data_IF_880302423255
#
_entry.id   IF_880302423255
#
_cell.length_a   1.000
_cell.length_b   1.000
_cell.length_c   1.000
_cell.angle_alpha   90.00
_cell.angle_beta   90.00
_cell.angle_gamma   90.00
#
_symmetry.space_group_name_H-M   'P 1'
#
loop_
_entity.id
_entity.type
_entity.pdbx_description
1 polymer ?
#
# COMPACT_ATOMS: atom_id res chain seq x y z
N UNK A 1 5.44 -41.81 8.41
CA UNK A 1 5.46 -40.76 9.57
C UNK A 1 5.81 -39.81 9.49
N UNK A 2 4.62 -39.15 10.12
CA UNK A 2 4.63 -37.61 10.66
C UNK A 2 5.51 -37.02 11.47
N UNK A 3 6.68 -36.12 10.88
CA UNK A 3 7.57 -35.71 11.69
C UNK A 3 7.03 -34.86 12.98
N UNK A 4 7.19 -35.93 14.25
CA UNK A 4 6.78 -35.48 15.60
C UNK A 4 7.13 -34.19 15.97
N UNK A 5 8.94 -34.18 15.74
CA UNK A 5 9.86 -33.28 16.01
C UNK A 5 9.32 -31.93 15.39
N UNK A 6 8.38 -31.74 14.32
CA UNK A 6 8.29 -30.65 13.86
C UNK A 6 6.70 -29.59 14.67
N UNK A 7 5.93 -30.57 15.54
CA UNK A 7 5.03 -29.62 15.93
C UNK A 7 4.87 -30.43 17.42
N UNK A 8 5.44 -30.45 18.17
CA UNK A 8 6.01 -30.80 19.64
C UNK A 8 4.40 -31.34 20.62
N UNK A 9 3.53 -30.46 20.34
CA UNK A 9 2.48 -30.71 20.98
C UNK A 9 1.06 -31.36 20.23
N UNK A 10 1.28 -31.46 18.78
CA UNK A 10 0.29 -32.08 17.79
C UNK A 10 0.04 -33.72 18.35
N UNK A 11 -0.48 -34.27 19.37
CA UNK A 11 -0.66 -35.70 19.52
C UNK A 11 -2.01 -35.92 18.47
N UNK A 12 -2.02 -37.35 17.94
CA UNK A 12 -2.29 -38.13 17.03
C UNK A 12 -3.40 -38.42 17.26
N UNK A 13 -3.83 -39.11 18.65
CA UNK A 13 -4.96 -39.76 19.20
C UNK A 13 -6.23 -38.52 19.37
N UNK A 14 -5.96 -37.46 19.48
CA UNK A 14 -6.95 -36.26 19.29
C UNK A 14 -7.09 -35.63 17.84
N UNK A 15 -7.02 -36.55 17.08
CA UNK A 15 -7.85 -36.32 15.63
C UNK A 15 -9.03 -37.05 15.43
N UNK A 16 -9.88 -36.33 15.18
CA UNK A 16 -11.48 -36.51 14.55
C UNK A 16 -11.51 -36.41 13.30
N UNK A 17 -11.94 -37.32 12.40
CA UNK A 17 -12.61 -36.96 11.32
C UNK A 17 -13.68 -36.40 10.89
N UNK A 18 -13.92 -35.06 10.60
CA UNK A 18 -15.26 -34.84 10.18
C UNK A 18 -15.14 -34.97 8.54
N UNK A 19 -16.55 -35.84 8.38
CA UNK A 19 -16.62 -35.35 6.80
C UNK A 19 -18.20 -34.22 6.57
N UNK A 20 -17.81 -33.13 6.57
CA UNK A 20 -18.71 -32.05 6.12
C UNK A 20 -18.11 -31.41 5.54
N UNK A 21 -19.31 -31.19 4.21
CA UNK A 21 -18.58 -30.30 2.68
C UNK A 21 -18.73 -29.04 3.25
N UNK A 22 -19.49 -28.17 4.15
CA UNK A 22 -19.54 -26.80 4.75
C UNK A 22 -18.68 -26.25 5.39
N UNK A 23 -17.78 -27.33 6.57
CA UNK A 23 -16.81 -27.31 6.98
C UNK A 23 -15.89 -27.18 5.76
N UNK A 24 -15.45 -27.56 4.71
CA UNK A 24 -14.51 -27.64 3.75
C UNK A 24 -14.70 -26.32 3.11
N UNK A 25 -16.25 -25.85 2.99
CA UNK A 25 -16.16 -24.53 2.17
C UNK A 25 -15.71 -23.25 3.00
N UNK A 26 -15.88 -23.43 4.16
CA UNK A 26 -15.51 -22.35 5.36
C UNK A 26 -13.92 -22.80 5.53
N UNK A 27 -12.83 -23.30 5.34
CA UNK A 27 -11.72 -24.03 5.53
C UNK A 27 -10.80 -23.15 4.22
N UNK A 28 -11.46 -23.30 2.90
CA UNK A 28 -11.45 -23.06 1.75
C UNK A 28 -11.80 -21.14 1.52
N UNK A 29 -12.56 -20.89 2.09
CA UNK A 29 -12.98 -19.17 2.36
C UNK A 29 -12.10 -18.37 3.16
N UNK A 30 -11.41 -19.56 4.18
CA UNK A 30 -10.52 -18.96 4.83
C UNK A 30 -9.08 -18.65 4.83
N UNK A 31 -8.77 -19.92 3.64
CA UNK A 31 -7.42 -20.12 2.93
C UNK A 31 -7.09 -18.32 2.05
N UNK A 32 -8.35 -18.37 1.74
CA UNK A 32 -8.80 -17.58 0.52
C UNK A 32 -8.41 -15.92 0.65
N UNK A 33 -8.89 -15.84 2.34
CA UNK A 33 -8.58 -14.45 2.96
C UNK A 33 -7.53 -14.25 3.21
N UNK A 34 -6.06 -14.85 3.30
CA UNK A 34 -5.19 -14.41 2.60
C UNK A 34 -4.79 -14.28 1.64
N UNK A 35 -5.11 -14.04 0.19
CA UNK A 35 -4.81 -14.13 -0.74
C UNK A 35 -5.21 -12.74 -1.20
N UNK A 36 -4.19 -11.78 -0.66
CA UNK A 36 -4.89 -10.34 -1.03
C UNK A 36 -4.48 -9.85 -2.39
N UNK A 37 -5.47 -9.61 -3.36
CA UNK A 37 -5.06 -9.11 -4.77
C UNK A 37 -5.88 -7.43 -4.69
N UNK A 38 -6.24 -6.87 -3.88
CA UNK A 38 -6.60 -5.40 -3.47
C UNK A 38 -5.59 -4.61 -2.65
N UNK A 39 -5.13 -3.96 -3.27
CA UNK A 39 -3.88 -3.07 -2.57
C UNK A 39 -4.55 -1.61 -2.73
N UNK A 40 -3.88 -0.98 -1.67
CA UNK A 40 -4.40 0.48 -1.37
C UNK A 40 -2.93 1.25 -1.23
N UNK A 41 -2.51 2.49 -1.65
CA UNK A 41 -1.51 3.12 -1.40
C UNK A 41 -1.24 4.44 -0.98
N UNK A 42 -1.14 5.17 -0.16
CA UNK A 42 -1.45 6.86 -0.03
C UNK A 42 0.00 7.37 -1.40
N UNK A 43 -0.41 8.11 -1.53
CA UNK A 43 0.40 9.37 -2.13
C UNK A 43 0.47 10.70 -1.84
N UNK A 44 1.54 11.44 -1.07
CA UNK A 44 1.78 12.54 -0.59
C UNK A 44 2.86 13.34 -1.83
N UNK A 45 2.52 14.59 -1.31
CA UNK A 45 3.39 15.52 -2.26
C UNK A 45 4.31 16.54 -1.34
N UNK A 46 5.25 16.97 -1.50
CA UNK A 46 6.39 17.21 -0.66
C UNK A 46 6.90 18.22 -1.90
N UNK A 47 6.81 19.35 -1.20
CA UNK A 47 6.71 20.84 -2.21
C UNK A 47 8.05 21.33 -1.49
N UNK A 48 8.55 22.32 -2.27
CA UNK A 48 9.69 23.17 -1.76
C UNK A 48 9.80 23.73 -0.75
N UNK A 49 10.56 23.97 0.66
CA UNK A 49 10.35 24.26 1.65
C UNK A 49 9.72 23.74 2.86
N UNK A 50 8.74 22.71 2.56
CA UNK A 50 7.84 21.98 3.29
C UNK A 50 8.93 21.07 4.12
N UNK A 51 8.79 20.34 5.32
CA UNK A 51 9.76 19.59 6.28
C UNK A 51 8.25 19.55 7.17
N UNK A 52 7.26 19.69 7.72
CA UNK A 52 6.32 19.14 8.60
C UNK A 52 4.56 18.47 7.79
N UNK A 53 4.38 17.34 8.36
CA UNK A 53 3.07 16.51 7.91
C UNK A 53 1.82 17.65 7.95
N UNK A 54 1.53 18.05 8.43
CA UNK A 54 0.84 19.30 7.89
C UNK A 54 0.85 20.33 7.13
N UNK A 55 1.81 20.73 6.63
CA UNK A 55 2.44 21.06 5.16
C UNK A 55 2.30 20.33 4.42
N UNK A 56 2.45 19.13 4.16
CA UNK A 56 2.51 18.11 2.93
C UNK A 56 0.91 17.58 2.92
N UNK A 57 -0.14 17.33 3.74
CA UNK A 57 -1.58 17.40 4.02
C UNK A 57 -1.86 18.48 3.64
N UNK A 58 -1.28 19.64 3.50
CA UNK A 58 -2.14 21.29 3.00
C UNK A 58 -1.95 21.00 1.66
N UNK A 59 -1.06 20.58 0.63
CA UNK A 59 -1.13 21.03 -0.82
C UNK A 59 -2.17 20.04 -1.21
N UNK A 60 -3.11 21.21 -1.99
CA UNK A 60 -4.18 20.63 -2.19
C UNK A 60 -3.89 20.63 -4.59
N UNK A 61 -3.00 20.89 -4.67
CA UNK A 61 -2.57 20.80 -6.11
C UNK A 61 -1.11 20.47 -6.33
N UNK A 62 -0.34 19.70 -7.67
CA UNK A 62 0.81 19.52 -7.42
C UNK A 62 1.62 20.54 -8.67
N UNK A 63 2.61 20.18 -9.08
CA UNK A 63 3.41 20.72 -9.89
C UNK A 63 3.22 19.84 -11.73
N UNK A 64 3.62 20.31 -12.75
CA UNK A 64 3.10 19.51 -13.77
C UNK A 64 4.19 18.16 -13.33
N UNK A 65 5.42 17.83 -13.31
CA UNK A 65 6.00 17.03 -13.16
C UNK A 65 5.24 15.60 -12.39
N UNK A 66 4.44 16.73 -11.36
CA UNK A 66 3.74 15.38 -10.03
C UNK A 66 2.55 15.24 -10.53
N UNK A 67 1.74 15.98 -12.10
CA UNK A 67 0.64 15.30 -12.49
C UNK A 67 0.99 14.47 -13.86
N UNK A 68 2.26 14.47 -14.09
CA UNK A 68 3.34 13.42 -14.96
C UNK A 68 3.05 12.11 -14.14
N UNK A 69 3.45 12.25 -13.32
CA UNK A 69 3.96 10.76 -12.37
C UNK A 69 2.69 9.97 -11.78
N UNK A 70 1.43 11.40 -11.40
CA UNK A 70 0.11 10.48 -10.98
C UNK A 70 -0.07 9.33 -12.04
N UNK A 71 0.25 9.85 -14.01
CA UNK A 71 0.02 9.29 -14.63
C UNK A 71 0.88 8.02 -14.94
N UNK A 72 1.85 7.85 -14.25
CA UNK A 72 3.39 6.39 -14.43
C UNK A 72 2.17 5.97 -13.06
N UNK A 73 1.52 6.06 -12.31
CA UNK A 73 0.95 5.02 -11.37
C UNK A 73 -0.52 4.33 -11.76
N UNK A 74 -1.33 4.98 -12.61
CA UNK A 74 -2.36 4.33 -13.32
C UNK A 74 -3.48 5.59 -13.74
N UNK A 75 -4.81 5.42 -14.01
CA UNK A 75 -5.45 5.95 -14.81
C UNK A 75 -6.18 6.93 -13.75
N UNK A 76 -6.73 8.28 -14.14
CA UNK A 76 -7.51 8.71 -13.24
C UNK A 76 -8.89 8.68 -13.45
N UNK A 77 -9.27 8.59 -12.64
CA UNK A 77 -11.13 7.80 -12.53
C UNK A 77 -11.84 8.98 -11.67
N UNK A 78 -13.00 8.56 -12.10
CA UNK A 78 -14.31 9.89 -11.30
C UNK A 78 -14.49 8.32 -10.11
N UNK A 79 -14.98 8.66 -9.04
CA UNK A 79 -15.52 7.85 -7.91
C UNK A 79 -17.10 7.87 -7.70
N UNK A 80 -17.83 8.65 -8.48
CA UNK A 80 -18.63 8.86 -8.45
C UNK A 80 -19.41 7.54 -9.17
N UNK A 81 -20.25 6.61 -8.66
CA UNK A 81 -20.56 5.04 -9.45
C UNK A 81 -19.30 4.15 -9.58
N UNK A 82 -18.38 4.06 -9.14
CA UNK A 82 -16.74 3.54 -9.18
C UNK A 82 -18.09 2.05 -8.71
N UNK A 83 -17.24 1.31 -9.37
CA UNK A 83 -17.55 -0.17 -9.67
C UNK A 83 -16.84 -1.34 -9.26
N UNK A 84 -15.47 -0.96 -9.54
CA UNK A 84 -13.93 -2.25 -8.81
C UNK A 84 -13.26 -1.33 -7.72
N UNK A 85 -12.57 -2.06 -7.15
CA UNK A 85 -11.88 -1.95 -5.58
C UNK A 85 -12.11 -0.28 -5.86
N UNK A 86 -12.49 0.31 -4.39
CA UNK A 86 -12.65 1.74 -4.56
C UNK A 86 -11.28 2.09 -2.92
N UNK A 87 -11.03 1.32 -2.14
CA UNK A 87 -9.76 1.75 -1.61
C UNK A 87 -10.39 1.92 -0.20
N UNK A 88 -10.92 1.84 0.23
CA UNK A 88 -12.41 2.87 1.38
C UNK A 88 -12.59 4.15 0.77
N UNK A 89 -12.55 4.14 -0.71
CA UNK A 89 -13.06 5.73 -0.74
C UNK A 89 -14.54 6.01 -1.12
N UNK A 90 -14.72 6.91 -0.75
CA UNK A 90 -16.68 7.24 -1.10
C UNK A 90 -16.95 7.14 -2.58
N UNK A 91 -18.10 6.32 -3.08
CA UNK A 91 -18.53 6.29 -4.37
C UNK A 91 -19.86 6.29 -4.50
N UNK A 92 -20.01 7.27 -3.45
CA UNK A 92 -21.77 7.24 -3.56
C UNK A 92 -22.04 8.87 -3.48
N UNK A 93 -21.04 8.81 -2.09
CA UNK A 93 -21.02 10.66 -1.86
C UNK A 93 -20.15 11.54 -2.70
N UNK A 94 -19.47 12.47 -1.93
CA UNK A 94 -18.17 13.10 -2.73
C UNK A 94 -17.38 13.48 -1.20
N UNK A 95 -17.40 12.84 -0.30
CA UNK A 95 -16.95 13.09 1.74
C UNK A 95 -15.48 12.15 1.21
N UNK A 96 -14.72 11.93 0.21
CA UNK A 96 -13.59 11.34 0.14
C UNK A 96 -13.07 12.11 -1.48
N UNK A 97 -13.32 13.01 -1.85
CA UNK A 97 -13.36 13.88 -3.39
C UNK A 97 -13.68 12.96 -4.66
N UNK A 98 -13.93 13.92 -5.87
CA UNK A 98 -14.57 13.29 -6.77
C UNK A 98 -13.85 12.23 -7.76
N UNK A 99 -12.38 12.49 -7.53
CA UNK A 99 -11.85 11.46 -9.01
C UNK A 99 -10.54 10.69 -7.77
N UNK A 100 -9.84 9.70 -8.28
CA UNK A 100 -8.58 9.03 -7.89
C UNK A 100 -7.98 8.40 -9.18
N UNK A 101 -6.64 7.81 -8.60
CA UNK A 101 -5.80 7.36 -9.53
C UNK A 101 -6.31 5.78 -9.04
N UNK A 102 -6.62 4.71 -10.17
CA UNK A 102 -6.73 3.51 -9.77
C UNK A 102 -5.56 2.78 -11.45
N UNK A 103 -5.28 1.29 -10.93
CA UNK A 103 -4.82 0.52 -11.82
C UNK A 103 -4.55 -0.63 -11.87
N UNK A 104 -5.63 -1.14 -12.53
CA UNK A 104 -5.17 -2.89 -12.67
C UNK A 104 -4.22 -3.55 -13.00
N UNK A 105 -3.68 -4.45 -12.08
CA UNK A 105 -2.09 -4.87 -12.54
C UNK A 105 -2.30 -6.35 -12.62
N UNK A 106 -1.32 -6.80 -13.38
CA UNK A 106 -1.72 -8.48 -14.17
C UNK A 106 -0.23 -9.23 -14.21
N UNK A 107 0.12 -9.70 -12.94
CA UNK A 107 1.22 -10.71 -12.76
C UNK A 107 1.34 -12.15 -12.25
N UNK A 108 2.03 -12.90 -12.85
CA UNK A 108 1.96 -14.20 -12.61
C UNK A 108 0.74 -15.17 -12.66
N UNK A 109 -0.26 -14.27 -13.77
CA UNK A 109 -1.30 -15.29 -13.72
C UNK A 109 -2.28 -14.53 -12.98
N UNK A 110 -2.11 -13.53 -12.15
CA UNK A 110 -3.12 -13.16 -11.18
C UNK A 110 -3.70 -11.28 -11.55
N UNK A 111 -4.77 -11.40 -11.21
CA UNK A 111 -5.09 -9.90 -11.07
C UNK A 111 -5.29 -9.18 -10.08
N UNK A 112 -4.49 -7.94 -10.23
CA UNK A 112 -4.93 -7.12 -8.66
C UNK A 112 -5.57 -5.85 -9.44
N UNK A 113 -5.52 -4.87 -8.37
CA UNK A 113 -6.52 -3.93 -8.43
C UNK A 113 -5.74 -3.01 -7.35
N UNK A 114 -5.34 -2.04 -7.89
CA UNK A 114 -4.74 -0.60 -6.73
C UNK A 114 -5.20 0.27 -6.69
N UNK A 115 -5.50 0.85 -5.88
CA UNK A 115 -6.42 2.28 -5.38
C UNK A 115 -5.15 3.10 -4.82
N UNK A 116 -4.92 4.49 -5.27
CA UNK A 116 -4.03 5.28 -5.05
C UNK A 116 -4.48 6.34 -4.36
N UNK A 117 -4.45 6.58 -2.64
CA UNK A 117 -4.83 7.51 -2.19
C UNK A 117 -4.31 9.23 -2.25
N UNK A 118 -4.77 9.48 -3.23
CA UNK A 118 -3.86 10.99 -4.10
C UNK A 118 -4.38 11.80 -2.60
N UNK A 119 -3.14 12.39 -2.05
CA UNK A 119 -3.61 13.75 -0.82
C UNK A 119 -4.18 14.87 -1.46
N UNK A 120 -4.13 15.30 -2.62
CA UNK A 120 -4.16 16.28 -3.41
C UNK A 120 -5.69 16.35 -4.27
N UNK A 121 -5.89 15.04 -4.32
CA UNK A 121 -7.57 14.81 -4.68
C UNK A 121 -8.60 14.06 -3.30
N UNK A 122 -8.06 14.03 -2.28
CA UNK A 122 -9.07 14.17 -1.34
C UNK A 122 -9.33 15.46 -0.86
N UNK A 123 -10.78 15.92 -0.40
CA UNK A 123 -10.99 16.83 0.44
C UNK A 123 -10.00 17.80 0.68
N UNK A 124 -10.08 19.34 1.23
CA UNK A 124 -9.24 20.07 1.83
C UNK A 124 -10.39 20.79 2.32
N UNK A 125 -10.23 21.20 3.65
CA UNK A 125 -11.43 21.75 4.62
C UNK A 125 -10.25 22.77 5.49
N UNK A 126 -10.52 24.43 5.46
CA UNK A 126 -9.69 25.40 5.43
C UNK A 126 -9.51 25.16 7.23
N UNK A 127 -10.79 24.73 7.85
CA UNK A 127 -10.82 25.08 8.93
C UNK A 127 -10.30 23.39 9.83
N UNK A 128 -10.29 22.69 9.21
CA UNK A 128 -9.32 21.06 9.50
C UNK A 128 -7.70 21.54 9.91
N UNK A 129 -7.33 22.52 10.35
CA UNK A 129 -5.69 22.77 10.39
C UNK A 129 -4.87 21.70 10.45
N UNK A 130 -5.89 20.53 11.23
CA UNK A 130 -4.95 18.70 11.53
C UNK A 130 -5.12 18.25 9.73
N UNK A 131 -5.94 18.42 9.30
CA UNK A 131 -6.33 17.87 7.69
C UNK A 131 -6.47 16.12 7.97
N UNK A 132 -7.50 15.78 9.54
CA UNK A 132 -7.58 14.42 9.75
C UNK A 132 -7.94 13.84 9.07
N UNK A 133 -9.05 14.28 8.03
CA UNK A 133 -9.29 13.00 7.06
C UNK A 133 -8.65 12.82 6.33
N UNK A 134 -8.08 13.64 5.55
CA UNK A 134 -6.43 13.42 4.72
C UNK A 134 -5.44 12.29 5.66
N UNK A 135 -5.25 12.38 7.26
CA UNK A 135 -4.75 11.60 7.60
C UNK A 135 -4.72 10.52 7.95
N UNK A 136 -6.29 10.23 8.11
CA UNK A 136 -7.12 9.15 8.38
C UNK A 136 -6.68 8.13 6.96
N UNK A 137 -7.07 8.72 5.86
CA UNK A 137 -6.86 7.78 4.94
C UNK A 137 -5.32 7.33 4.54
N UNK A 138 -4.54 8.93 4.43
CA UNK A 138 -2.56 8.25 4.00
C UNK A 138 -2.39 7.68 4.99
N UNK A 139 -2.56 7.90 6.37
CA UNK A 139 -1.69 7.05 7.63
C UNK A 139 -2.08 5.83 7.93
N UNK A 140 -3.10 5.39 7.37
CA UNK A 140 -3.93 4.06 7.61
C UNK A 140 -3.09 3.05 6.50
N UNK A 141 -2.55 3.92 5.74
CA UNK A 141 -1.94 2.59 4.39
C UNK A 141 -0.22 2.64 5.23
N UNK A 142 -0.10 1.18 4.55
CA UNK A 142 0.67 0.36 5.42
C UNK A 142 2.46 0.60 4.25
N UNK A 143 1.65 1.28 2.61
CA UNK A 143 2.70 1.99 2.10
C UNK A 143 2.15 3.24 1.54
N UNK A 144 2.98 4.16 1.69
CA UNK A 144 2.64 5.38 1.16
C UNK A 144 3.60 5.79 0.19
N UNK A 145 3.92 6.26 -1.10
CA UNK A 145 4.55 7.04 -2.01
C UNK A 145 4.64 8.43 -1.83
N UNK A 146 6.04 8.84 -1.74
CA UNK A 146 6.07 10.52 -1.44
C UNK A 146 6.80 10.83 -2.97
N UNK A 147 5.89 11.76 -3.35
CA UNK A 147 6.61 12.77 -4.44
C UNK A 147 7.26 14.04 -3.84
N UNK A 148 8.33 13.62 -4.13
CA UNK A 148 9.70 15.21 -3.40
C UNK A 148 9.80 15.79 -4.92
N UNK A 149 8.86 17.02 -4.74
CA UNK A 149 9.41 18.00 -5.79
C UNK A 149 9.74 18.83 -4.81
N UNK A 150 10.67 18.58 -4.23
CA UNK A 150 11.75 19.94 -3.42
C UNK A 150 12.90 19.43 -3.87
N UNK A 151 14.19 20.60 -3.53
CA UNK A 151 15.36 20.26 -3.69
C UNK A 151 16.20 19.83 -2.40
N UNK A 152 15.32 19.34 -1.34
CA UNK A 152 15.60 18.52 0.04
C UNK A 152 15.69 17.15 -0.18
N UNK A 153 16.59 16.49 0.38
CA UNK A 153 15.80 14.91 0.64
C UNK A 153 14.47 14.46 1.49
N UNK A 154 14.20 13.83 1.24
CA UNK A 154 12.31 13.54 2.43
C UNK A 154 13.49 13.47 3.53
N UNK A 155 12.60 13.36 4.58
CA UNK A 155 12.77 12.91 5.68
C UNK A 155 11.89 12.31 6.59
N UNK A 156 12.04 10.77 6.51
CA UNK A 156 10.44 10.03 6.86
C UNK A 156 10.56 10.62 8.39
N UNK A 157 11.05 11.03 9.47
CA UNK A 157 10.54 11.28 10.12
C UNK A 157 9.70 12.78 10.60
N UNK A 158 9.59 13.48 8.99
CA UNK A 158 8.52 14.26 9.07
C UNK A 158 7.38 13.85 9.02
N UNK A 159 6.87 12.88 8.59
CA UNK A 159 5.31 12.38 9.11
C UNK A 159 5.20 11.18 9.91
N UNK A 160 4.69 12.17 10.93
CA UNK A 160 4.27 11.54 12.58
C UNK A 160 2.79 10.55 11.87
N UNK A 161 2.83 9.50 12.22
CA UNK A 161 2.04 8.24 12.05
C UNK A 161 1.85 7.61 13.41
N UNK A 162 1.46 6.79 13.54
CA UNK A 162 0.75 5.41 14.38
C UNK A 162 1.22 4.14 13.90
N UNK A 163 0.97 4.48 12.70
CA UNK A 163 1.18 2.87 12.00
C UNK A 163 2.52 2.34 10.85
N UNK A 164 2.43 1.27 10.97
CA UNK A 164 3.54 0.84 10.46
C UNK A 164 4.30 1.17 8.93
N UNK A 165 4.71 2.01 8.71
CA UNK A 165 4.94 2.88 7.05
C UNK A 165 6.53 2.33 6.23
N UNK A 166 6.10 1.88 4.98
CA UNK A 166 7.15 1.86 4.46
C UNK A 166 6.91 3.32 2.96
N UNK A 167 7.94 3.94 3.23
CA UNK A 167 7.92 5.02 2.37
C UNK A 167 8.82 4.67 0.92
N UNK A 168 7.86 4.92 -0.32
CA UNK A 168 8.50 5.07 -1.67
C UNK A 168 9.00 6.32 -1.90
N UNK A 169 10.32 6.90 -1.79
CA UNK A 169 9.88 8.70 -2.38
C UNK A 169 10.29 8.54 -3.87
N UNK A 170 10.20 9.10 -4.52
CA UNK A 170 10.00 9.57 -6.10
C UNK A 170 10.51 10.78 -6.41
N UNK A 171 11.21 11.43 -6.75
CA UNK A 171 11.63 12.38 -7.17
C UNK A 171 12.38 13.20 -8.49
N UNK A 172 12.44 13.87 -9.37
CA UNK A 172 13.12 13.60 -10.64
C UNK A 172 14.04 13.96 -10.53
N UNK A 173 14.78 13.14 -11.43
CA UNK A 173 16.77 13.32 -11.63
C UNK A 173 16.61 14.13 -12.74
N UNK A 174 17.12 15.18 -12.40
CA UNK A 174 17.05 16.67 -13.63
C UNK A 174 18.44 16.11 -14.11
N UNK A 175 19.46 15.63 -13.90
CA UNK A 175 20.38 15.86 -14.82
C UNK A 175 20.67 14.11 -15.64
N UNK A 176 19.94 13.20 -15.42
CA UNK A 176 19.57 12.39 -16.56
C UNK A 176 18.34 12.62 -17.62
N UNK A 177 16.67 13.79 -16.67
CA UNK A 177 15.93 14.44 -17.48
C UNK A 177 16.51 15.40 -18.77
N UNK A 178 17.58 16.10 -18.35
CA UNK A 178 18.14 16.72 -19.54
C UNK A 178 19.67 16.06 -20.45
N UNK A 179 19.93 15.32 -19.66
CA UNK A 179 21.11 14.18 -20.80
C UNK A 179 19.90 12.74 -21.64
N UNK A 180 18.80 12.53 -21.64
CA UNK A 180 17.77 12.29 -22.47
C UNK A 180 16.55 12.64 -23.02
N UNK A 181 16.68 13.88 -22.38
CA UNK A 181 15.23 14.64 -23.04
C UNK A 181 13.30 14.08 -22.70
N UNK A 182 13.75 12.98 -22.05
CA UNK A 182 12.66 12.46 -21.12
C UNK A 182 12.31 12.55 -19.65
N UNK A 183 11.39 12.32 -18.83
CA UNK A 183 11.42 13.07 -17.66
C UNK A 183 12.07 11.53 -16.95
N UNK A 184 12.93 11.34 -15.80
CA UNK A 184 13.36 10.20 -15.21
C UNK A 184 13.40 10.62 -13.88
N UNK A 185 13.06 9.45 -13.08
CA UNK A 185 13.04 9.53 -11.60
C UNK A 185 14.03 8.52 -10.92
N UNK A 186 14.11 9.53 -9.78
CA UNK A 186 14.95 8.77 -9.04
C UNK A 186 13.95 8.27 -7.55
N UNK A 187 14.25 7.01 -7.32
CA UNK A 187 13.34 6.11 -6.30
C UNK A 187 14.43 5.85 -4.98
N UNK A 188 13.82 6.14 -3.90
CA UNK A 188 14.25 5.78 -2.77
C UNK A 188 13.66 4.92 -1.80
N UNK A 189 13.66 4.51 -1.13
CA UNK A 189 13.26 3.49 -0.28
C UNK A 189 13.35 3.65 1.22
N UNK A 190 12.42 4.05 1.98
CA UNK A 190 12.86 4.22 3.92
C UNK A 190 11.69 3.52 4.19
N UNK A 191 12.00 2.41 4.67
CA UNK A 191 11.39 1.37 5.75
C UNK A 191 11.43 1.89 7.27
N UNK A 192 10.42 1.51 7.97
CA UNK A 192 10.49 1.72 9.76
C UNK A 192 11.21 0.10 9.97
N UNK A 193 11.57 0.36 11.27
CA UNK A 193 12.44 -0.94 11.75
C UNK A 193 12.03 -2.34 11.85
N UNK A 194 12.19 -3.33 11.34
CA UNK A 194 11.97 -4.33 11.25
C UNK A 194 11.19 -5.13 10.00
N UNK A 195 10.92 -4.36 9.04
CA UNK A 195 10.50 -4.39 7.62
C UNK A 195 11.63 -5.26 6.88
N UNK A 196 11.49 -6.46 6.45
CA UNK A 196 12.39 -7.25 5.88
C UNK A 196 12.72 -7.09 4.64
N UNK A 197 13.62 -7.24 4.12
CA UNK A 197 13.96 -7.09 2.00
C UNK A 197 12.86 -7.70 1.39
N UNK A 198 12.47 -6.78 0.12
CA UNK A 198 11.15 -7.33 -0.26
C UNK A 198 11.81 -6.89 -2.10
N UNK A 199 11.04 -8.17 -3.01
CA UNK A 199 11.67 -7.86 -4.23
C UNK A 199 10.95 -6.74 -5.03
N UNK A 200 11.13 -6.49 -6.12
CA UNK A 200 12.30 -6.36 -7.50
C UNK A 200 13.09 -5.80 -6.31
N UNK A 201 14.57 -5.98 -5.79
CA UNK A 201 15.50 -5.30 -5.55
C UNK A 201 15.51 -3.86 -6.18
N UNK A 202 15.90 -2.79 -5.54
CA UNK A 202 16.28 -1.22 -6.37
C UNK A 202 16.99 -1.68 -6.87
N UNK A 203 17.59 -0.80 -8.02
CA UNK A 203 18.41 -1.04 -9.13
C UNK A 203 19.70 0.01 -8.30
N UNK A 204 21.04 0.02 -8.97
CA UNK A 204 21.53 1.05 -8.55
C UNK A 204 22.58 1.58 -10.19
N UNK A 205 22.10 2.64 -10.31
CA UNK A 205 21.46 3.77 -9.80
C UNK A 205 20.19 3.24 -9.91
N UNK A 206 19.89 4.17 -8.75
CA UNK A 206 18.30 3.75 -8.46
C UNK A 206 17.64 5.02 -9.38
N UNK A 207 17.46 5.40 -10.61
CA UNK A 207 16.88 6.16 -11.61
C UNK A 207 16.22 5.52 -13.02
N UNK A 208 14.79 5.70 -12.80
CA UNK A 208 13.90 5.21 -14.20
C UNK A 208 13.12 6.40 -15.19
N UNK A 209 13.62 5.67 -15.92
CA UNK A 209 12.40 6.22 -16.97
C UNK A 209 11.04 6.28 -16.36
N UNK A 210 9.95 6.96 -17.81
CA UNK A 210 8.73 6.95 -17.44
C UNK A 210 7.73 5.40 -17.50
N UNK A 211 8.32 4.58 -18.92
CA UNK A 211 8.00 3.70 -18.95
C UNK A 211 8.57 1.91 -17.91
N UNK A 212 9.64 2.53 -17.71
CA UNK A 212 10.45 1.66 -16.77
C UNK A 212 9.74 1.88 -15.21
N UNK A 213 9.32 3.02 -14.31
CA UNK A 213 8.84 2.77 -13.41
C UNK A 213 7.86 2.63 -13.20
N UNK A 214 6.84 2.42 -14.69
CA UNK A 214 5.73 2.30 -14.45
C UNK A 214 5.29 0.85 -14.22
N UNK A 215 6.34 0.11 -14.88
CA UNK A 215 6.29 -1.59 -14.92
C UNK A 215 7.01 -1.71 -13.58
N UNK A 216 8.35 -1.19 -13.14
CA UNK A 216 8.76 -1.81 -11.91
C UNK A 216 7.77 -1.44 -10.60
N UNK A 217 7.43 -0.22 -10.37
CA UNK A 217 6.66 0.09 -8.89
C UNK A 217 5.36 -0.36 -8.42
N UNK A 218 4.45 -1.07 -9.71
CA UNK A 218 3.29 -1.83 -8.99
C UNK A 218 3.93 -3.29 -8.02
N UNK A 219 5.03 -4.02 -8.98
CA UNK A 219 5.38 -4.97 -7.60
C UNK A 219 6.18 -4.85 -6.62
N UNK A 220 6.67 -3.90 -6.87
CA UNK A 220 7.53 -3.05 -5.39
C UNK A 220 6.55 -2.71 -4.50
N UNK A 221 5.34 -1.99 -4.89
CA UNK A 221 4.84 -1.61 -3.71
C UNK A 221 4.09 -3.08 -2.98
N UNK A 222 3.53 -3.82 -3.98
CA UNK A 222 2.45 -4.90 -3.96
C UNK A 222 3.59 -5.66 -2.65
N UNK A 223 5.17 -5.92 -3.22
CA UNK A 223 5.65 -6.55 -2.28
C UNK A 223 6.31 -5.62 -0.82
N UNK A 224 6.23 -4.78 -0.53
CA UNK A 224 6.68 -3.39 0.21
C UNK A 224 5.81 -4.11 1.31
N UNK A 225 4.10 -3.80 1.02
CA UNK A 225 3.31 -4.39 1.74
C UNK A 225 3.12 -5.38 2.40
N UNK A 226 3.46 -6.50 1.60
CA UNK A 226 3.56 -8.19 1.96
C UNK A 226 4.44 -8.16 3.04
N UNK A 227 5.88 -7.57 2.60
CA UNK A 227 7.08 -7.68 3.67
C UNK A 227 6.75 -6.89 4.80
N UNK A 228 6.17 -5.32 5.08
CA UNK A 228 5.38 -4.78 6.17
C UNK A 228 4.41 -5.83 7.05
N UNK A 229 3.75 -6.44 6.48
CA UNK A 229 2.95 -7.42 6.99
C UNK A 229 3.73 -8.19 8.01
N UNK A 230 4.60 -8.77 7.36
CA UNK A 230 5.40 -10.03 8.25
C UNK A 230 6.74 -8.84 9.76
N UNK A 231 6.71 -7.75 9.77
CA UNK A 231 6.92 -6.86 10.78
C UNK A 231 6.19 -7.45 11.85
N UNK A 232 6.65 -7.18 13.18
CA UNK A 232 6.14 -8.11 14.30
C UNK A 232 5.20 -7.18 14.39
N UNK A 233 4.68 -6.00 14.62
CA UNK A 233 4.07 -5.25 15.26
C UNK A 233 2.66 -5.30 14.38
N UNK A 234 2.58 -5.71 13.14
CA UNK A 234 1.28 -5.91 12.66
C UNK A 234 1.22 -7.69 12.19
N UNK A 235 2.19 -8.17 12.27
CA UNK A 235 2.02 -9.81 12.64
C UNK A 235 1.46 -10.33 13.59
N UNK A 236 1.23 -9.73 14.41
CA UNK A 236 0.59 -9.91 15.73
C UNK A 236 -0.67 -9.85 16.19
N UNK A 237 -1.16 -8.87 15.11
CA UNK A 237 -2.76 -8.38 15.14
C UNK A 237 -3.55 -9.23 13.84
N UNK A 238 -2.33 -9.89 12.49
CA UNK A 238 -3.13 -10.41 12.39
C UNK A 238 -3.04 -11.84 12.55
N UNK A 239 -2.27 -12.41 13.27
CA UNK A 239 -1.85 -13.48 14.20
C UNK A 239 -3.07 -14.00 14.43
N UNK A 240 -3.44 -12.69 15.51
CA UNK A 240 -4.59 -13.01 16.79
C UNK A 240 -5.91 -12.71 15.69
N UNK A 241 -6.35 -12.08 14.08
CA UNK A 241 -7.14 -12.29 13.76
C UNK A 241 -7.42 -13.58 13.37
N UNK A 242 -6.80 -14.26 12.49
CA UNK A 242 -6.53 -15.61 12.34
C UNK A 242 -6.55 -16.61 13.29
N UNK A 243 -6.10 -16.51 14.55
CA UNK A 243 -6.13 -17.44 15.04
C UNK A 243 -7.71 -17.70 15.73
N UNK A 244 -8.69 -16.27 15.53
CA UNK A 244 -10.19 -16.27 16.39
C UNK A 244 -10.84 -17.02 14.83
N UNK A 245 -10.28 -16.78 13.66
CA UNK A 245 -11.37 -17.51 12.61
C UNK A 245 -11.45 -18.87 12.63
N UNK A 246 -10.36 -19.31 12.72
CA UNK A 246 -9.71 -20.70 13.24
C UNK A 246 -10.84 -20.84 14.30
N UNK A 247 -10.66 -20.45 15.46
CA UNK A 247 -11.45 -21.15 16.65
C UNK A 247 -13.20 -20.69 16.22
N UNK A 248 -13.37 -19.89 15.95
CA UNK A 248 -15.20 -19.36 15.40
C UNK A 248 -15.63 -20.73 14.61
N UNK A 249 -14.50 -21.20 13.54
CA UNK A 249 -14.90 -22.43 12.48
C UNK A 249 -14.70 -24.36 13.45
N UNK A 250 -13.97 -23.62 14.61
CA UNK A 250 -13.82 -24.80 14.98
C UNK A 250 -14.76 -25.15 16.05
N UNK A 251 -15.72 -23.93 16.70
CA UNK A 251 -16.54 -23.94 17.86
C UNK A 251 -17.91 -24.72 16.63
N UNK A 252 -17.72 -24.31 15.62
CA UNK A 252 -18.98 -24.16 14.45
C UNK A 252 -19.07 -26.02 14.02
N UNK A 253 -17.74 -26.55 13.68
CA UNK A 253 -17.46 -27.71 13.60
C UNK A 253 -16.62 -29.02 13.87
N UNK A 254 -16.26 -28.60 15.18
CA UNK A 254 -15.35 -29.67 15.88
C UNK A 254 -16.06 -30.49 16.98
#
# INVERSE_FOLDING_TARGET
ALNEERYPNFVLSNLRAVDNTELQEHLVKFEKADVFKKYKFGVLLVKEGQTRDDEFFANQSGSERYNEFLEVLGEKIELKGWKKYAGGLDTEGFSTGTHSVYRPYFSLGSKYEIMFHISTMLPFYEDDLQHVERKRHLGNDVVNIIFNDSSKPFDPASVITNFIHTYIVVSVDEESTKEKGEMHYRVEIANQTQVPKYNPPLRNPPIFSREELKEWLPSKLINAERAAFLAPAIRFKLTGTRKQLLADIFQEFG
#
